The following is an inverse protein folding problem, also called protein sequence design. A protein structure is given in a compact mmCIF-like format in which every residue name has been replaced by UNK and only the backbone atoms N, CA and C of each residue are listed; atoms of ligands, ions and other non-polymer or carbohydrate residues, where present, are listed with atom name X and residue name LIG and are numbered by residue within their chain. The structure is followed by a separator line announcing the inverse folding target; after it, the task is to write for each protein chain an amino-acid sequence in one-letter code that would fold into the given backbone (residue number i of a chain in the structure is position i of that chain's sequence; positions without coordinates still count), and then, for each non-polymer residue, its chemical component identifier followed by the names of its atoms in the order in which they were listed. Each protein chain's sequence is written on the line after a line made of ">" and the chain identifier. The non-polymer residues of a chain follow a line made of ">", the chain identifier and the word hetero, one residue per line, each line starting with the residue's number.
data_IF_454192063483
#
_entry.id   IF_454192063483
#
_cell.length_a   1.000
_cell.length_b   1.000
_cell.length_c   1.000
_cell.angle_alpha   90.00
_cell.angle_beta   90.00
_cell.angle_gamma   90.00
#
_symmetry.space_group_name_H-M   'P 1'
#
loop_
_entity.id
_entity.type
_entity.pdbx_description
1 polymer ?
#
# COMPACT_ATOMS: atom_id res chain seq x y z
N UNK A 1 -31.48 -8.12 -14.40
CA UNK A 1 -32.70 -7.47 -14.45
C UNK A 1 -32.67 -7.65 -12.17
N UNK A 2 -32.18 -6.01 -11.73
CA UNK A 2 -31.48 -4.63 -12.22
C UNK A 2 -30.60 -4.70 -10.67
N UNK A 3 -29.30 -3.92 -11.60
CA UNK A 3 -28.20 -3.83 -10.86
C UNK A 3 -28.47 -2.36 -10.53
N UNK A 4 -28.66 -1.88 -9.60
CA UNK A 4 -28.46 -0.54 -9.67
C UNK A 4 -28.99 0.02 -7.85
N UNK A 5 -28.02 0.35 -7.22
CA UNK A 5 -27.99 1.38 -5.64
C UNK A 5 -26.82 1.90 -5.50
N UNK A 6 -26.38 2.83 -5.09
CA UNK A 6 -24.83 3.54 -4.38
C UNK A 6 -23.60 4.21 -6.15
N UNK A 7 -24.73 4.66 -6.55
CA UNK A 7 -23.68 5.66 -8.01
C UNK A 7 -24.30 6.80 -7.01
N UNK A 8 -23.85 7.40 -5.97
CA UNK A 8 -24.35 8.71 -5.69
C UNK A 8 -23.77 9.17 -4.09
N UNK A 9 -22.36 9.84 -4.84
CA UNK A 9 -21.35 10.54 -4.07
C UNK A 9 -20.24 11.08 -4.89
N UNK A 10 -20.53 11.33 -6.19
CA UNK A 10 -19.72 11.83 -7.07
C UNK A 10 -19.94 13.48 -6.94
N UNK A 11 -19.92 14.50 -6.19
CA UNK A 11 -19.51 15.47 -6.37
C UNK A 11 -18.65 16.72 -5.86
N UNK A 12 -17.70 17.07 -6.67
CA UNK A 12 -16.89 18.55 -6.81
C UNK A 12 -15.15 18.00 -5.97
N UNK A 13 -14.59 17.37 -6.60
CA UNK A 13 -13.26 17.79 -6.40
C UNK A 13 -12.95 17.68 -8.54
N UNK A 14 -12.77 18.85 -8.83
CA UNK A 14 -12.41 19.06 -10.04
C UNK A 14 -10.87 17.90 -10.07
N UNK A 15 -10.86 16.55 -10.93
CA UNK A 15 -9.97 15.86 -10.80
C UNK A 15 -9.56 15.67 -12.18
N UNK A 16 -8.73 16.02 -13.27
CA UNK A 16 -8.97 15.72 -14.66
C UNK A 16 -8.70 14.20 -14.94
N UNK A 17 -9.36 13.06 -15.34
CA UNK A 17 -9.58 12.54 -15.90
C UNK A 17 -8.31 11.79 -16.74
N UNK A 18 -7.38 12.14 -16.13
CA UNK A 18 -5.69 11.09 -17.17
C UNK A 18 -5.81 9.92 -17.17
N UNK A 19 -6.90 9.16 -18.04
CA UNK A 19 -6.62 7.69 -18.41
C UNK A 19 -5.66 7.01 -17.60
N UNK A 20 -6.23 5.85 -16.68
CA UNK A 20 -5.18 5.11 -16.19
C UNK A 20 -4.82 4.58 -16.96
N UNK A 21 -3.28 4.17 -18.12
CA UNK A 21 -3.02 3.16 -18.83
C UNK A 21 -2.71 2.21 -18.09
N UNK A 22 -2.97 1.39 -17.42
CA UNK A 22 -2.48 0.08 -17.29
C UNK A 22 -0.91 -0.82 -18.06
N UNK A 23 -0.73 -0.09 -18.99
CA UNK A 23 0.22 -0.73 -19.81
C UNK A 23 1.44 -0.87 -19.09
N UNK A 24 1.79 -2.14 -19.18
CA UNK A 24 2.86 -3.25 -18.58
C UNK A 24 3.90 -1.98 -18.77
N UNK A 25 4.31 -1.68 -17.28
CA UNK A 25 5.93 -1.01 -17.54
C UNK A 25 6.31 -1.93 -16.56
N UNK A 26 7.62 -2.17 -17.84
CA UNK A 26 8.74 -3.52 -16.98
C UNK A 26 9.30 -2.37 -15.70
N UNK A 27 9.15 -3.38 -14.77
CA UNK A 27 9.47 -2.82 -13.22
C UNK A 27 10.83 -1.94 -13.20
N UNK A 28 10.86 -0.76 -13.38
CA UNK A 28 12.21 0.17 -13.49
C UNK A 28 12.42 -0.13 -12.10
N UNK A 29 13.89 0.19 -12.11
CA UNK A 29 14.77 -0.11 -10.84
C UNK A 29 14.14 1.21 -10.00
N UNK A 30 14.06 1.01 -8.57
CA UNK A 30 13.58 2.24 -7.91
C UNK A 30 14.64 2.96 -7.79
N UNK A 31 15.15 4.26 -7.80
CA UNK A 31 15.55 4.89 -6.92
C UNK A 31 15.95 5.19 -5.97
N UNK A 32 17.12 5.53 -4.99
CA UNK A 32 17.52 5.45 -3.72
C UNK A 32 16.70 6.18 -3.23
N UNK A 33 15.56 5.62 -2.19
CA UNK A 33 14.67 6.60 -1.35
C UNK A 33 15.40 7.24 -0.72
N UNK A 34 15.05 8.66 -0.61
CA UNK A 34 15.52 9.23 0.45
C UNK A 34 14.41 9.40 2.17
N UNK A 35 13.33 8.67 1.70
CA UNK A 35 12.20 8.54 2.95
C UNK A 35 12.33 7.06 3.32
N UNK A 36 12.44 6.69 4.81
CA UNK A 36 12.75 5.52 5.92
C UNK A 36 11.54 4.66 5.66
N UNK A 37 10.83 5.30 5.11
CA UNK A 37 8.86 3.98 5.00
C UNK A 37 8.66 4.64 3.57
N UNK A 38 7.71 3.40 3.69
CA UNK A 38 6.92 3.47 1.95
C UNK A 38 5.54 2.73 2.58
N UNK A 39 4.59 3.22 1.59
CA UNK A 39 2.96 2.39 1.85
C UNK A 39 2.50 1.51 0.57
N UNK A 40 2.46 0.78 0.93
CA UNK A 40 1.54 0.35 -0.34
C UNK A 40 0.02 0.61 -0.46
N UNK A 41 -0.04 1.21 -1.97
CA UNK A 41 -1.69 1.23 -1.44
C UNK A 41 -2.44 1.15 -3.07
N UNK A 42 -3.16 0.40 -2.77
CA UNK A 42 -3.49 -0.39 -4.27
C UNK A 42 -5.28 -0.22 -4.46
N UNK A 43 -6.15 0.05 -5.76
CA UNK A 43 -7.39 -0.11 -5.33
C UNK A 43 -7.82 -0.89 -6.32
N UNK A 44 -7.18 -2.19 -6.74
CA UNK A 44 -7.50 -3.53 -7.30
C UNK A 44 -7.14 -4.63 -6.86
N UNK A 45 -7.79 -6.07 -6.87
CA UNK A 45 -7.56 -7.40 -5.81
C UNK A 45 -6.67 -7.74 -6.78
N UNK A 46 -6.05 -7.59 -7.69
CA UNK A 46 -4.87 -7.97 -8.48
C UNK A 46 -3.72 -7.32 -7.48
N UNK A 47 -3.73 -6.35 -6.46
CA UNK A 47 -2.58 -6.01 -5.94
C UNK A 47 -1.78 -7.30 -4.80
N UNK A 48 -2.25 -8.30 -4.47
CA UNK A 48 -1.94 -9.14 -3.54
C UNK A 48 -0.85 -9.92 -4.26
N UNK A 49 -0.84 -9.81 -5.35
CA UNK A 49 0.31 -10.83 -6.58
C UNK A 49 1.36 -9.85 -6.30
N UNK A 50 0.94 -8.41 -7.37
CA UNK A 50 2.13 -7.13 -7.07
C UNK A 50 2.92 -6.81 -5.60
N UNK A 51 2.26 -6.90 -5.02
CA UNK A 51 2.49 -6.58 -3.25
C UNK A 51 3.88 -6.92 -2.82
N UNK A 52 4.08 -8.17 -3.16
CA UNK A 52 5.18 -9.12 -2.93
C UNK A 52 6.60 -8.45 -3.66
N UNK A 53 6.22 -8.22 -4.89
CA UNK A 53 7.52 -7.75 -5.67
C UNK A 53 7.66 -6.51 -6.35
N UNK A 54 6.38 -5.47 -5.37
CA UNK A 54 6.57 -3.90 -4.82
C UNK A 54 7.17 -4.35 -3.43
N UNK A 55 6.94 -4.51 -2.29
CA UNK A 55 7.36 -4.83 -1.12
C UNK A 55 9.43 -5.29 -1.29
N UNK A 56 9.24 -6.14 -1.87
CA UNK A 56 10.80 -6.61 -2.38
C UNK A 56 11.70 -5.22 -3.17
N UNK A 57 11.06 -4.95 -4.04
CA UNK A 57 11.88 -3.49 -4.40
C UNK A 57 11.95 -2.29 -4.02
N UNK A 58 11.07 -2.25 -2.59
CA UNK A 58 11.04 -1.17 -1.96
C UNK A 58 12.34 -1.33 -0.76
N UNK A 59 11.88 -2.51 -0.10
CA UNK A 59 13.10 -3.08 0.48
C UNK A 59 14.64 -2.79 -0.01
N UNK A 60 14.65 -3.32 -1.66
CA UNK A 60 16.05 -3.09 -2.39
C UNK A 60 16.60 -1.65 -2.79
N UNK A 61 15.33 -0.45 -2.49
CA UNK A 61 15.37 0.68 -2.98
C UNK A 61 15.86 1.46 -1.44
N UNK A 62 16.08 0.50 -0.50
CA UNK A 62 16.62 1.13 1.04
C UNK A 62 15.49 1.74 1.75
N UNK A 63 14.13 1.16 2.06
CA UNK A 63 12.82 1.44 2.68
C UNK A 63 13.67 0.82 3.84
N UNK A 64 13.21 1.11 4.52
CA UNK A 64 13.20 0.41 6.21
C UNK A 64 12.09 -0.46 6.95
N UNK A 65 11.08 0.37 6.59
CA UNK A 65 9.67 0.24 7.18
C UNK A 65 8.71 0.30 5.46
N UNK A 66 8.02 -0.99 5.32
CA UNK A 66 7.45 -1.08 4.11
C UNK A 66 5.92 -1.14 4.87
N UNK A 67 4.46 -0.69 4.82
CA UNK A 67 3.44 -1.10 4.93
C UNK A 67 2.66 -1.60 3.92
N UNK A 68 1.05 -2.02 4.35
CA UNK A 68 0.57 -2.07 3.45
C UNK A 68 -1.19 -1.73 3.52
N UNK A 69 -1.43 -1.12 2.59
CA UNK A 69 -3.51 -0.48 2.72
C UNK A 69 -3.78 -1.72 3.05
N UNK A 70 -4.39 -2.62 3.60
CA UNK A 70 -5.24 -3.49 3.41
C UNK A 70 -4.98 -4.88 4.43
N UNK A 71 -6.12 -5.80 4.21
CA UNK A 71 -6.15 -6.67 4.92
C UNK A 71 -5.37 -8.11 4.35
N UNK A 72 -4.19 -8.78 5.12
CA UNK A 72 -3.37 -9.70 4.15
C UNK A 72 -4.25 -11.24 3.73
N UNK A 73 -5.19 -11.32 4.61
CA UNK A 73 -5.90 -12.94 4.46
C UNK A 73 -4.62 -13.83 4.80
N UNK A 74 -5.44 -15.22 3.93
CA UNK A 74 -4.30 -16.01 3.96
C UNK A 74 -2.80 -15.73 3.55
N UNK A 75 -2.32 -14.86 2.74
CA UNK A 75 -1.24 -14.35 2.08
C UNK A 75 -0.20 -14.12 3.44
N UNK A 76 -0.82 -13.54 4.70
CA UNK A 76 0.33 -12.62 5.41
C UNK A 76 1.60 -13.21 5.73
N UNK A 77 1.79 -14.68 5.77
CA UNK A 77 3.83 -15.42 5.60
C UNK A 77 3.66 -14.82 4.63
N UNK A 78 3.37 -14.61 3.39
CA UNK A 78 4.27 -14.84 2.16
C UNK A 78 4.42 -13.11 1.81
N UNK A 79 3.66 -12.13 2.39
CA UNK A 79 3.23 -10.78 2.34
C UNK A 79 4.89 -10.22 3.24
N UNK A 80 5.25 -10.74 4.34
CA UNK A 80 5.64 -10.58 5.29
C UNK A 80 7.34 -11.29 4.93
N UNK A 81 7.16 -12.36 4.41
CA UNK A 81 8.64 -12.70 3.85
C UNK A 81 9.03 -12.15 2.63
N UNK A 82 7.84 -11.41 1.70
CA UNK A 82 8.63 -10.31 0.94
C UNK A 82 9.01 -8.97 1.27
N UNK A 83 8.56 -9.16 2.64
CA UNK A 83 9.53 -7.75 3.31
C UNK A 83 7.93 -6.86 4.11
N UNK A 84 6.95 -6.95 3.75
CA UNK A 84 6.23 -6.12 4.43
C UNK A 84 6.35 -6.13 5.83
N UNK A 85 5.94 -5.45 6.67
CA UNK A 85 6.34 -4.90 7.98
C UNK A 85 4.80 -4.74 8.53
N UNK A 86 4.26 -4.07 7.97
CA UNK A 86 2.99 -3.55 8.84
C UNK A 86 1.66 -3.60 7.78
N UNK A 87 0.38 -4.07 8.30
CA UNK A 87 -0.73 -4.22 7.43
C UNK A 87 -1.92 -3.02 8.07
N UNK A 88 -2.28 -2.04 7.79
CA UNK A 88 -3.07 -1.32 7.95
C UNK A 88 -4.60 -0.97 7.47
N UNK A 89 -5.67 -1.20 8.25
CA UNK A 89 -6.94 -1.24 7.23
C UNK A 89 -7.52 -0.67 8.06
N UNK A 90 -8.99 -0.30 7.45
CA UNK A 90 -10.58 -0.04 8.22
C UNK A 90 -11.06 -0.53 9.02
N UNK A 91 -10.97 -0.23 10.54
CA UNK A 91 -11.19 -0.67 11.64
C UNK A 91 -10.58 -1.39 12.69
N UNK A 92 -9.06 -0.90 12.40
CA UNK A 92 -8.17 -1.12 13.34
C UNK A 92 -8.33 0.27 14.17
N UNK A 93 -6.77 -0.01 15.36
CA UNK A 93 -6.30 1.30 16.28
C UNK A 93 -5.53 2.06 15.23
N UNK A 94 -5.75 3.04 14.71
CA UNK A 94 -4.76 3.68 14.35
C UNK A 94 -3.62 4.18 14.89
N UNK A 95 -4.32 4.69 16.62
CA UNK A 95 -2.96 4.86 17.20
C UNK A 95 -2.14 3.93 17.62
N UNK A 96 -2.45 2.96 17.83
CA UNK A 96 -1.75 1.36 18.17
C UNK A 96 -0.58 1.41 16.81
N UNK A 97 -1.35 1.38 15.56
CA UNK A 97 -0.52 1.41 14.56
C UNK A 97 0.29 1.99 14.22
N UNK A 98 0.20 3.93 14.46
CA UNK A 98 1.56 4.79 14.30
C UNK A 98 2.15 4.97 15.69
N UNK A 99 1.84 4.33 16.69
CA UNK A 99 3.13 3.71 18.04
C UNK A 99 4.05 2.64 17.24
N UNK A 100 3.29 1.67 17.09
CA UNK A 100 4.30 0.66 16.13
C UNK A 100 5.39 1.39 15.56
N UNK A 101 4.52 2.15 13.98
CA UNK A 101 5.57 2.87 13.05
C UNK A 101 6.34 3.77 13.90
N UNK A 102 6.74 4.42 14.60
CA UNK A 102 7.31 5.76 15.52
C UNK A 102 8.50 4.82 16.80
N UNK A 103 8.08 3.55 16.85
CA UNK A 103 8.73 2.77 17.86
C UNK A 103 10.23 1.86 16.65
N UNK A 104 9.57 1.41 15.48
CA UNK A 104 10.34 0.79 14.44
C UNK A 104 11.09 2.20 14.09
N UNK A 105 10.84 3.07 13.87
CA UNK A 105 11.81 4.53 13.23
C UNK A 105 12.47 4.80 14.16
N UNK A 106 12.16 5.06 15.52
CA UNK A 106 13.03 4.86 17.07
C UNK A 106 12.79 6.48 17.22
N UNK A 107 11.41 7.08 15.99
CA UNK A 107 10.78 8.55 16.96
C UNK A 107 10.33 8.36 18.34
N UNK A 108 10.44 9.30 18.85
CA UNK A 108 9.76 9.34 20.52
C UNK A 108 8.51 10.17 20.24
N UNK A 109 7.64 9.80 20.74
CA UNK A 109 6.62 9.98 20.88
C UNK A 109 6.23 10.99 22.60
#
# INVERSE_FOLDING_TARGET
>A
MVAQSLRDRRRRRHWPRRRIRQHGRAHRRLPRLQERVAIITGADAHYARQAENAAQRLKAAGADWVLLAGKPGEREAELRAAGIDQFVFAGQNALTDLETLHTALGVRT
#
